data_IF_891220518969
#
_entry.id   IF_891220518969
#
_cell.length_a   1.000
_cell.length_b   1.000
_cell.length_c   1.000
_cell.angle_alpha   90.00
_cell.angle_beta   90.00
_cell.angle_gamma   90.00
#
_symmetry.space_group_name_H-M   'P 1'
#
loop_
_entity.id
_entity.type
_entity.pdbx_description
1 polymer ?
#
# COMPACT_ATOMS: atom_id res chain seq x y z
N UNK A 1 -6.91 36.52 24.45
CA UNK A 1 -7.95 38.36 23.63
C UNK A 1 -9.15 37.65 24.87
N UNK A 2 -9.28 38.34 25.41
CA UNK A 2 -10.72 38.35 26.75
C UNK A 2 -10.75 39.81 26.51
N UNK A 3 -10.29 41.03 25.86
CA UNK A 3 -10.06 42.31 26.33
C UNK A 3 -11.94 43.13 25.06
N UNK A 4 -12.57 43.72 26.00
CA UNK A 4 -13.85 43.77 25.63
C UNK A 4 -13.37 44.94 24.85
N UNK A 5 -13.90 45.26 23.64
CA UNK A 5 -14.13 46.32 22.58
C UNK A 5 -15.21 46.81 22.78
N UNK A 6 -15.09 48.64 22.54
CA UNK A 6 -16.18 49.34 22.15
C UNK A 6 -15.88 49.82 21.06
N UNK A 7 -16.39 49.18 19.79
CA UNK A 7 -16.88 50.10 18.59
C UNK A 7 -18.51 51.03 18.35
N UNK A 8 -18.23 51.83 17.47
CA UNK A 8 -18.82 53.18 17.16
C UNK A 8 -19.82 52.96 15.88
N UNK A 9 -19.69 51.63 15.52
CA UNK A 9 -20.49 50.83 14.51
C UNK A 9 -20.37 49.60 14.11
N UNK A 10 -21.82 48.69 14.00
CA UNK A 10 -21.61 47.49 14.00
C UNK A 10 -21.94 47.01 12.55
N UNK A 11 -21.85 47.91 11.40
CA UNK A 11 -22.22 47.52 10.07
C UNK A 11 -20.96 48.09 9.47
N UNK A 12 -20.56 46.81 8.44
CA UNK A 12 -19.82 47.14 7.38
C UNK A 12 -19.53 45.78 6.33
N UNK A 13 -18.15 46.02 5.68
CA UNK A 13 -17.23 45.46 5.27
C UNK A 13 -16.18 44.71 6.70
N UNK A 14 -15.61 43.43 6.09
CA UNK A 14 -14.74 42.96 7.38
C UNK A 14 -13.55 43.77 7.29
N UNK A 15 -13.32 44.75 6.04
CA UNK A 15 -12.01 45.62 6.42
C UNK A 15 -12.26 47.09 7.21
N UNK A 16 -13.48 47.51 7.00
CA UNK A 16 -13.95 48.45 7.73
C UNK A 16 -14.34 48.08 9.37
N UNK A 17 -14.96 47.15 9.55
CA UNK A 17 -15.02 46.39 10.97
C UNK A 17 -13.92 46.75 11.50
N UNK A 18 -12.70 45.00 10.92
CA UNK A 18 -11.22 45.11 11.69
C UNK A 18 -10.35 46.38 12.19
N UNK A 19 -10.72 47.29 11.25
CA UNK A 19 -10.24 48.53 11.18
C UNK A 19 -10.29 49.43 12.74
N UNK A 20 -11.85 49.68 12.84
CA UNK A 20 -12.88 50.35 13.78
C UNK A 20 -12.27 49.44 15.38
N UNK A 21 -11.73 48.16 14.92
CA UNK A 21 -11.89 46.96 16.15
C UNK A 21 -10.19 47.31 16.48
N UNK A 22 -9.34 47.24 15.49
CA UNK A 22 -7.99 47.97 15.94
C UNK A 22 -7.79 48.72 16.54
N UNK A 23 -8.68 50.24 15.55
CA UNK A 23 -8.47 51.42 16.38
C UNK A 23 -8.81 51.64 17.47
N UNK A 24 -9.99 50.99 18.45
CA UNK A 24 -10.42 51.31 19.70
C UNK A 24 -9.87 49.76 20.42
N UNK A 25 -9.25 48.80 19.79
CA UNK A 25 -8.33 48.00 20.82
C UNK A 25 -6.93 48.37 21.16
N UNK A 26 -6.37 48.99 20.44
CA UNK A 26 -4.97 49.62 20.79
C UNK A 26 -4.15 48.20 20.02
N UNK A 27 -4.56 47.57 19.06
CA UNK A 27 -3.56 46.63 18.53
C UNK A 27 -3.76 46.41 17.15
N UNK A 28 -3.15 45.87 15.65
CA UNK A 28 -3.36 45.71 14.36
C UNK A 28 -3.46 44.21 14.05
N UNK A 29 -4.49 44.31 13.14
CA UNK A 29 -4.48 43.00 12.21
C UNK A 29 -3.87 43.06 11.22
N UNK A 30 -3.08 41.72 11.28
CA UNK A 30 -2.13 41.49 9.24
C UNK A 30 -3.23 40.11 9.00
N UNK A 31 -3.62 40.29 7.58
CA UNK A 31 -4.22 39.36 6.78
C UNK A 31 -3.61 39.47 5.48
N UNK A 32 -4.11 38.52 4.47
CA UNK A 32 -3.96 38.33 3.13
C UNK A 32 -5.71 39.38 2.36
N UNK A 33 -5.37 39.92 1.43
CA UNK A 33 -6.55 40.36 0.66
C UNK A 33 -7.45 39.73 0.25
N UNK A 34 -7.08 38.30 0.36
CA UNK A 34 -7.73 36.88 -0.59
C UNK A 34 -8.80 36.71 0.87
N UNK A 35 -8.90 37.23 2.22
CA UNK A 35 -9.61 37.09 3.46
C UNK A 35 -10.45 38.27 3.49
N UNK A 36 -10.21 39.08 2.54
CA UNK A 36 -11.48 39.86 3.10
C UNK A 36 -12.81 40.30 1.74
N UNK A 37 -13.71 40.31 2.37
CA UNK A 37 -15.16 40.48 1.20
C UNK A 37 -15.23 42.06 1.19
N UNK A 38 -15.98 42.18 -0.43
CA UNK A 38 -16.97 43.19 -0.36
C UNK A 38 -18.30 42.98 0.12
N UNK A 39 -18.88 41.93 1.01
CA UNK A 39 -20.24 41.90 1.71
C UNK A 39 -19.90 42.52 2.67
N UNK A 40 -21.22 43.32 3.15
CA UNK A 40 -21.67 43.99 4.43
C UNK A 40 -22.10 43.17 5.58
N UNK A 41 -21.41 43.18 6.53
CA UNK A 41 -21.40 42.18 7.82
C UNK A 41 -22.30 43.40 9.11
N UNK A 42 -22.99 42.72 10.06
CA UNK A 42 -24.12 43.58 10.56
C UNK A 42 -23.59 42.63 11.57
N UNK A 43 -23.06 43.65 12.53
CA UNK A 43 -22.42 42.56 14.07
C UNK A 43 -23.80 42.78 14.79
N UNK A 44 -23.81 41.80 15.84
CA UNK A 44 -24.90 41.76 16.91
C UNK A 44 -24.62 42.47 17.71
N UNK A 45 -23.57 43.19 18.19
CA UNK A 45 -23.49 44.04 19.55
C UNK A 45 -22.09 45.24 18.92
N UNK A 46 -22.25 46.52 19.87
CA UNK A 46 -21.21 47.59 19.67
C UNK A 46 -20.21 46.96 20.47
N UNK A 47 -20.17 46.40 21.84
CA UNK A 47 -19.40 45.91 23.15
C UNK A 47 -19.42 44.54 23.04
N UNK A 48 -18.26 43.94 22.56
CA UNK A 48 -17.75 42.67 22.82
C UNK A 48 -16.41 42.21 22.71
N UNK A 49 -16.14 40.81 23.16
CA UNK A 49 -14.81 40.70 22.78
C UNK A 49 -14.23 40.76 21.67
N UNK A 50 -13.06 40.94 21.27
CA UNK A 50 -12.55 40.76 19.91
C UNK A 50 -12.50 39.38 19.10
N UNK A 51 -12.09 38.54 20.12
CA UNK A 51 -12.50 37.54 19.82
C UNK A 51 -14.20 36.91 19.54
N UNK A 52 -15.14 37.77 19.58
CA UNK A 52 -16.43 37.62 19.40
C UNK A 52 -16.86 37.80 18.22
N UNK A 53 -16.25 39.37 17.75
CA UNK A 53 -15.80 39.80 16.74
C UNK A 53 -15.54 38.89 15.31
N UNK A 54 -14.49 38.88 15.93
CA UNK A 54 -13.75 37.68 14.30
C UNK A 54 -14.61 36.68 13.82
N UNK A 55 -15.76 36.16 15.19
CA UNK A 55 -16.33 35.01 14.67
C UNK A 55 -17.72 35.04 14.10
N UNK A 56 -17.65 36.46 14.52
CA UNK A 56 -19.11 36.71 13.36
C UNK A 56 -18.39 37.55 12.49
N UNK A 57 -17.62 38.06 12.09
CA UNK A 57 -16.72 38.55 10.81
C UNK A 57 -16.93 37.29 9.65
N UNK A 58 -16.10 36.49 10.45
CA UNK A 58 -16.19 34.89 9.83
C UNK A 58 -16.65 34.00 9.92
N UNK A 59 -17.79 34.14 9.82
CA UNK A 59 -18.96 33.03 10.66
C UNK A 59 -19.21 32.19 9.64
N UNK A 60 -18.62 32.08 8.35
CA UNK A 60 -18.44 31.62 6.95
C UNK A 60 -17.74 31.18 5.97
N UNK A 61 -16.35 31.54 7.15
CA UNK A 61 -14.91 31.64 6.00
C UNK A 61 -14.13 30.95 7.11
N UNK A 62 -13.21 29.81 7.34
CA UNK A 62 -12.28 29.11 7.57
C UNK A 62 -11.06 29.45 8.07
N UNK A 63 -11.09 30.72 9.41
CA UNK A 63 -10.37 31.03 9.56
C UNK A 63 -9.44 31.31 10.87
N UNK A 64 -8.31 30.86 11.17
CA UNK A 64 -7.56 30.61 12.56
C UNK A 64 -7.29 32.06 12.48
N UNK A 65 -7.14 32.62 13.76
CA UNK A 65 -6.38 33.68 14.27
C UNK A 65 -5.30 33.52 15.40
N UNK A 66 -4.30 33.91 15.26
CA UNK A 66 -2.86 34.23 16.14
C UNK A 66 -3.18 35.47 17.10
N UNK A 67 -2.89 35.83 18.25
CA UNK A 67 -2.44 36.95 19.21
C UNK A 67 -0.76 36.60 19.79
N UNK A 68 -0.90 37.70 19.14
CA UNK A 68 0.77 37.79 19.82
C UNK A 68 0.99 39.40 20.02
N UNK A 69 1.46 39.76 21.05
CA UNK A 69 1.79 40.83 21.49
C UNK A 69 0.36 42.24 20.37
N UNK A 70 0.49 43.16 20.52
CA UNK A 70 -0.43 44.44 19.80
C UNK A 70 -0.96 43.86 18.44
N UNK A 71 -0.69 42.36 18.25
CA UNK A 71 -0.94 41.74 16.57
C UNK A 71 -2.19 40.49 16.89
N UNK A 72 -2.59 40.95 15.52
CA UNK A 72 -3.63 39.63 15.67
C UNK A 72 -3.16 39.42 14.10
N UNK A 73 -2.59 38.29 14.00
CA UNK A 73 -2.59 37.50 12.57
C UNK A 73 -4.24 36.61 11.81
N UNK A 74 -4.33 37.16 10.98
CA UNK A 74 -5.48 36.12 10.40
C UNK A 74 -5.20 34.99 8.98
N UNK A 75 -5.25 33.61 9.39
CA UNK A 75 -4.91 32.83 8.62
C UNK A 75 -5.76 32.42 7.91
N UNK A 76 -6.28 31.89 6.51
CA UNK A 76 -6.94 31.13 5.96
C UNK A 76 -6.89 29.69 5.81
N UNK A 77 -8.19 29.20 6.38
CA UNK A 77 -7.44 27.35 6.63
C UNK A 77 -8.23 26.75 4.93
N UNK A 78 -7.13 26.46 4.05
CA UNK A 78 -7.51 25.65 2.91
C UNK A 78 -8.34 23.88 3.85
N UNK A 79 -10.07 24.58 3.97
CA UNK A 79 -11.24 23.24 4.50
C UNK A 79 -10.66 22.31 3.30
N UNK A 80 -9.34 21.28 3.57
CA UNK A 80 -9.67 20.45 2.41
C UNK A 80 -11.20 19.83 3.18
N UNK A 81 -12.19 19.76 1.93
CA UNK A 81 -13.29 19.02 1.78
C UNK A 81 -12.16 17.43 1.97
N UNK A 82 -11.78 16.62 3.03
CA UNK A 82 -11.58 15.27 2.23
C UNK A 82 -12.98 14.81 1.51
N UNK A 83 -13.04 14.57 0.22
CA UNK A 83 -14.00 14.06 -0.52
C UNK A 83 -14.13 12.71 0.05
N UNK A 84 -15.58 12.53 0.33
CA UNK A 84 -16.02 11.71 1.04
C UNK A 84 -15.74 10.31 0.65
N UNK A 85 -14.68 9.71 1.76
CA UNK A 85 -13.83 8.47 1.24
C UNK A 85 -15.00 7.31 1.27
N UNK A 86 -15.70 7.18 0.39
CA UNK A 86 -16.90 6.07 -0.09
C UNK A 86 -16.13 4.72 0.38
N UNK A 87 -16.28 3.87 1.40
CA UNK A 87 -15.48 2.10 1.75
C UNK A 87 -16.15 1.15 1.67
N UNK A 88 -15.85 0.82 0.02
CA UNK A 88 -16.67 -0.42 0.02
C UNK A 88 -16.08 -1.33 0.65
N UNK A 89 -16.54 -2.54 1.53
CA UNK A 89 -16.37 -3.66 2.32
C UNK A 89 -17.20 -5.09 1.65
N UNK A 90 -16.91 -5.99 1.81
CA UNK A 90 -16.80 -7.39 1.19
C UNK A 90 -16.34 -8.44 2.07
N UNK A 91 -16.76 -10.01 1.84
CA UNK A 91 -15.65 -11.18 1.78
C UNK A 91 -15.77 -11.67 1.09
N UNK A 92 -14.99 -12.15 0.07
CA UNK A 92 -14.59 -13.13 -0.68
C UNK A 92 -14.87 -14.62 -0.33
N UNK A 93 -15.30 -15.63 -0.90
CA UNK A 93 -15.23 -16.95 -0.69
C UNK A 93 -15.36 -17.43 -2.14
N UNK A 94 -15.25 -19.02 -1.70
CA UNK A 94 -15.22 -19.65 -2.94
C UNK A 94 -17.22 -20.30 -2.86
N UNK A 95 -17.43 -20.68 -3.94
CA UNK A 95 -18.69 -21.00 -4.33
C UNK A 95 -18.85 -22.47 -4.27
N UNK A 96 -19.29 -22.90 -3.20
CA UNK A 96 -20.02 -24.54 -3.25
C UNK A 96 -18.77 -24.78 -1.76
N UNK A 97 -18.20 -24.28 -1.20
CA UNK A 97 -17.27 -24.50 0.11
C UNK A 97 -17.08 -23.34 1.02
N UNK A 98 -18.00 -22.40 0.66
CA UNK A 98 -17.79 -21.18 1.41
C UNK A 98 -16.34 -21.20 1.95
N UNK A 99 -15.29 -21.49 1.62
CA UNK A 99 -13.80 -21.22 2.01
C UNK A 99 -13.89 -19.70 1.57
N UNK A 100 -13.07 -18.83 2.65
CA UNK A 100 -12.63 -17.82 2.65
C UNK A 100 -11.41 -17.66 1.46
N UNK A 101 -11.53 -17.19 0.60
CA UNK A 101 -10.33 -16.54 -0.37
C UNK A 101 -9.45 -15.31 -0.26
N UNK A 102 -8.31 -15.77 0.81
CA UNK A 102 -7.33 -14.73 0.50
C UNK A 102 -6.55 -14.57 -0.48
N UNK A 103 -5.52 -13.18 -0.36
CA UNK A 103 -5.18 -12.76 -1.40
C UNK A 103 -6.14 -12.33 -2.56
N UNK A 104 -7.13 -12.40 -2.57
CA UNK A 104 -7.83 -12.11 -3.85
C UNK A 104 -7.79 -10.93 -4.03
N UNK A 105 -7.58 -10.28 -5.34
CA UNK A 105 -7.18 -8.81 -5.77
C UNK A 105 -9.01 -8.62 -6.12
N UNK A 106 -9.29 -7.16 -5.28
CA UNK A 106 -10.70 -6.61 -5.46
C UNK A 106 -10.31 -5.27 -5.94
N UNK A 107 -10.81 -4.56 -7.19
CA UNK A 107 -10.24 -3.41 -7.96
C UNK A 107 -11.54 -2.70 -8.31
N UNK A 108 -11.23 -1.24 -8.92
CA UNK A 108 -12.26 -0.51 -9.46
C UNK A 108 -11.09 -0.41 -11.08
N UNK A 109 -12.01 -1.03 -12.13
CA UNK A 109 -11.38 -0.94 -13.60
C UNK A 109 -10.81 0.40 -14.12
N UNK A 110 -11.84 1.45 -13.75
CA UNK A 110 -11.12 2.41 -14.34
C UNK A 110 -10.47 3.33 -13.75
N UNK A 111 -10.48 3.33 -12.36
CA UNK A 111 -9.23 4.38 -11.09
C UNK A 111 -7.84 3.40 -11.13
N UNK A 112 -7.80 2.11 -11.26
CA UNK A 112 -7.04 1.33 -11.16
C UNK A 112 -6.57 1.38 -9.72
N UNK A 113 -7.34 1.67 -8.45
CA UNK A 113 -7.34 1.56 -7.05
C UNK A 113 -7.96 0.01 -6.65
N UNK A 114 -7.05 -0.42 -5.96
CA UNK A 114 -7.32 -1.98 -5.38
C UNK A 114 -7.06 -2.40 -4.30
N UNK A 115 -7.61 -3.25 -3.31
CA UNK A 115 -6.84 -3.70 -2.20
C UNK A 115 -6.98 -5.62 -2.25
N UNK A 116 -6.72 -6.02 -1.15
CA UNK A 116 -6.56 -7.97 -1.31
C UNK A 116 -7.34 -8.37 -0.47
N UNK A 117 -7.73 -9.33 -0.15
CA UNK A 117 -8.62 -9.94 0.85
C UNK A 117 -7.27 -10.66 1.88
N UNK A 118 -7.75 -10.63 2.96
CA UNK A 118 -7.15 -11.43 4.29
C UNK A 118 -7.17 -12.84 4.49
N UNK A 119 -6.50 -13.45 5.00
CA UNK A 119 -7.27 -14.78 5.65
C UNK A 119 -8.21 -15.16 5.71
N UNK A 120 -9.00 -14.02 6.29
CA UNK A 120 -10.67 -14.67 6.32
C UNK A 120 -11.70 -13.90 5.22
N UNK A 121 -10.44 -13.57 4.33
CA UNK A 121 -11.36 -13.52 2.50
C UNK A 121 -12.09 -12.04 2.68
N UNK A 122 -11.57 -11.64 3.97
CA UNK A 122 -12.44 -10.04 4.25
C UNK A 122 -11.54 -8.69 3.32
N UNK A 123 -12.22 -7.77 3.04
CA UNK A 123 -11.68 -6.81 2.11
C UNK A 123 -12.37 -5.67 2.81
N UNK A 124 -11.56 -4.14 2.15
CA UNK A 124 -11.69 -2.77 2.30
C UNK A 124 -10.91 -2.42 1.61
N UNK A 125 -12.07 -1.23 0.77
CA UNK A 125 -11.42 -0.65 -0.88
C UNK A 125 -11.99 0.80 -0.38
N UNK A 126 -10.90 2.04 -0.27
CA UNK A 126 -11.31 3.40 -0.13
C UNK A 126 -11.34 3.87 -1.15
N UNK A 127 -12.65 4.68 -1.42
CA UNK A 127 -12.37 5.03 -3.04
C UNK A 127 -12.74 6.70 -2.87
N UNK A 128 -11.42 7.60 -3.17
CA UNK A 128 -11.98 8.64 -3.62
C UNK A 128 -12.40 9.24 -4.80
N UNK A 129 -13.41 10.12 -4.30
CA UNK A 129 -13.74 10.57 -5.71
C UNK A 129 -15.00 9.66 -6.49
N UNK A 130 -15.71 8.81 -5.82
CA UNK A 130 -16.81 7.57 -5.86
C UNK A 130 -17.31 7.67 -7.73
N UNK A 131 -17.07 7.29 -8.24
CA UNK A 131 -17.65 7.35 -9.82
C UNK A 131 -18.52 6.57 -9.92
N UNK A 132 -19.89 6.35 -9.74
CA UNK A 132 -21.23 5.43 -9.50
C UNK A 132 -20.96 4.74 -10.87
N UNK A 133 -19.79 5.08 -12.06
CA UNK A 133 -20.34 4.02 -13.63
C UNK A 133 -18.75 3.46 -13.65
N UNK A 134 -18.26 3.29 -12.64
CA UNK A 134 -17.03 2.18 -12.25
C UNK A 134 -17.74 0.97 -11.94
N UNK A 135 -16.94 0.05 -12.21
CA UNK A 135 -17.07 -1.14 -12.35
C UNK A 135 -16.26 -2.25 -11.10
N UNK A 136 -16.39 -3.01 -10.11
CA UNK A 136 -15.47 -3.01 -9.32
C UNK A 136 -15.63 -4.66 -9.85
N UNK A 137 -13.82 -5.14 -9.77
CA UNK A 137 -13.66 -6.42 -10.16
C UNK A 137 -12.84 -7.19 -8.98
N UNK A 138 -13.76 -8.30 -9.11
CA UNK A 138 -13.18 -9.43 -8.08
C UNK A 138 -12.58 -10.21 -8.43
N UNK A 139 -11.03 -10.37 -8.38
CA UNK A 139 -10.36 -11.65 -9.25
C UNK A 139 -9.35 -12.60 -8.18
N UNK A 140 -9.58 -13.72 -8.77
CA UNK A 140 -8.68 -15.06 -8.06
C UNK A 140 -8.36 -15.91 -8.94
N UNK A 141 -7.06 -16.51 -8.96
CA UNK A 141 -6.76 -17.14 -10.11
C UNK A 141 -7.11 -18.75 -10.14
N UNK A 142 -7.70 -18.91 -11.23
CA UNK A 142 -8.22 -20.36 -11.24
C UNK A 142 -9.69 -20.23 -10.71
N UNK A 143 -10.86 -18.81 -10.47
CA UNK A 143 -12.09 -18.34 -10.40
C UNK A 143 -12.22 -17.31 -11.42
N UNK A 144 -13.51 -17.46 -12.01
CA UNK A 144 -14.19 -16.30 -12.90
C UNK A 144 -14.26 -15.26 -12.23
N UNK A 145 -13.43 -14.57 -12.53
CA UNK A 145 -13.44 -12.61 -12.30
C UNK A 145 -14.94 -12.35 -12.27
N UNK A 146 -15.58 -11.55 -11.20
CA UNK A 146 -16.49 -11.02 -10.96
C UNK A 146 -16.64 -9.92 -11.22
N UNK A 147 -17.58 -8.94 -11.79
CA UNK A 147 -17.82 -7.89 -12.37
C UNK A 147 -18.81 -6.91 -12.13
N UNK A 148 -18.73 -6.18 -10.77
CA UNK A 148 -20.17 -5.79 -10.52
C UNK A 148 -20.41 -3.49 -10.65
N UNK A 149 -21.24 -3.27 -11.52
CA UNK A 149 -21.37 -1.67 -11.45
C UNK A 149 -20.90 -0.95 -10.34
N UNK A 150 -20.56 -0.26 -9.57
CA UNK A 150 -20.23 0.40 -8.70
C UNK A 150 -21.90 0.84 -8.10
N UNK A 151 -22.48 1.39 -8.74
CA UNK A 151 -23.91 1.82 -8.61
C UNK A 151 -24.80 0.72 -8.08
N UNK A 152 -24.37 -0.54 -8.13
CA UNK A 152 -25.11 -1.85 -7.99
C UNK A 152 -25.00 -2.26 -6.50
N UNK A 153 -23.87 -1.31 -5.85
CA UNK A 153 -23.47 -2.38 -5.19
C UNK A 153 -24.43 -1.83 -3.27
N UNK A 154 -25.12 -2.19 -3.16
CA UNK A 154 -25.83 -1.86 -1.86
C UNK A 154 -24.85 -1.52 -0.51
N UNK A 155 -25.24 -0.80 0.21
CA UNK A 155 -24.18 -0.11 1.16
C UNK A 155 -24.30 -1.44 2.38
N UNK A 156 -24.06 -2.40 1.90
CA UNK A 156 -24.51 -3.66 3.20
C UNK A 156 -22.82 -4.70 3.26
N UNK A 157 -22.57 -5.09 4.41
CA UNK A 157 -21.55 -6.33 3.94
C UNK A 157 -21.69 -6.92 3.41
N UNK A 158 -21.04 -7.23 1.72
CA UNK A 158 -21.48 -7.83 0.72
C UNK A 158 -20.39 -9.27 0.58
N UNK A 159 -21.08 -10.50 0.04
CA UNK A 159 -20.60 -11.50 0.37
C UNK A 159 -20.33 -12.15 -0.99
N UNK A 160 -19.22 -12.24 -1.64
CA UNK A 160 -19.03 -12.45 -3.00
C UNK A 160 -18.43 -14.22 -3.14
N UNK A 161 -19.21 -14.56 -4.26
CA UNK A 161 -18.70 -16.19 -4.67
C UNK A 161 -18.14 -16.32 -5.29
N UNK A 162 -16.63 -16.29 -5.41
CA UNK A 162 -16.13 -17.17 -6.76
C UNK A 162 -16.07 -18.11 -7.39
N UNK A 163 -16.54 -18.68 -8.75
CA UNK A 163 -16.55 -19.84 -9.08
C UNK A 163 -15.36 -20.20 -9.17
N UNK A 164 -15.05 -21.53 -9.19
CA UNK A 164 -13.51 -22.38 -9.41
C UNK A 164 -14.14 -22.33 -11.12
N UNK A 165 -13.07 -21.98 -11.76
CA UNK A 165 -12.80 -22.10 -13.34
C UNK A 165 -11.76 -23.48 -13.33
N UNK A 166 -12.22 -24.23 -13.74
CA UNK A 166 -11.38 -25.89 -14.14
C UNK A 166 -10.82 -25.56 -15.10
N UNK A 167 -9.35 -25.37 -14.86
CA UNK A 167 -8.77 -26.12 -16.23
C UNK A 167 -8.00 -27.83 -16.25
N UNK A 168 -8.61 -28.28 -17.42
CA UNK A 168 -8.09 -29.40 -17.14
C UNK A 168 -6.48 -29.26 -17.92
N UNK A 169 -5.56 -30.37 -17.11
CA UNK A 169 -5.05 -30.39 -17.17
C UNK A 169 -4.54 -31.21 -18.55
N UNK A 170 -4.20 -30.63 -19.79
CA UNK A 170 -4.29 -32.01 -20.65
C UNK A 170 -2.70 -32.95 -20.25
N UNK A 171 -2.66 -34.20 -20.55
CA UNK A 171 -2.16 -35.10 -20.24
C UNK A 171 -0.77 -34.84 -21.24
N UNK A 172 0.17 -34.50 -20.67
CA UNK A 172 1.44 -34.10 -21.60
C UNK A 172 2.37 -35.20 -21.89
N UNK A 173 1.93 -35.54 -23.49
CA UNK A 173 3.17 -36.93 -23.80
C UNK A 173 4.74 -36.56 -23.85
N UNK A 174 5.06 -37.70 -22.97
CA UNK A 174 6.51 -37.31 -22.05
C UNK A 174 7.19 -37.08 -23.04
N UNK A 175 8.04 -35.90 -23.09
CA UNK A 175 8.95 -34.64 -23.69
C UNK A 175 9.28 -34.78 -22.31
N UNK A 176 10.83 -35.21 -21.98
CA UNK A 176 11.70 -34.02 -20.92
C UNK A 176 11.48 -32.98 -20.51
N UNK A 177 10.57 -32.70 -19.58
CA UNK A 177 10.66 -31.30 -19.25
C UNK A 177 11.96 -30.29 -18.33
N UNK A 178 12.15 -29.44 -19.01
CA UNK A 178 13.44 -29.17 -19.00
C UNK A 178 12.82 -27.35 -18.04
N UNK A 179 13.09 -27.46 -16.57
CA UNK A 179 13.06 -26.13 -16.28
C UNK A 179 13.76 -25.18 -16.66
N UNK A 180 15.13 -24.94 -17.05
CA UNK A 180 15.21 -23.90 -17.86
C UNK A 180 14.83 -23.54 -19.15
N UNK A 181 13.96 -24.43 -19.69
CA UNK A 181 13.77 -24.09 -21.10
C UNK A 181 12.05 -23.03 -20.26
N UNK A 182 11.23 -23.62 -19.23
CA UNK A 182 10.47 -22.80 -19.00
C UNK A 182 10.55 -21.66 -18.23
N UNK A 183 11.52 -21.52 -17.19
CA UNK A 183 11.91 -20.23 -16.80
C UNK A 183 12.74 -19.35 -17.79
N UNK A 184 13.24 -19.70 -19.18
CA UNK A 184 13.59 -19.03 -20.31
C UNK A 184 12.27 -18.42 -20.81
N UNK A 185 11.13 -18.95 -20.83
CA UNK A 185 9.89 -18.80 -21.71
C UNK A 185 9.38 -18.04 -20.89
N UNK A 186 9.21 -18.00 -19.81
CA UNK A 186 8.46 -17.06 -18.70
C UNK A 186 9.15 -15.89 -18.51
N UNK A 187 10.49 -15.99 -18.80
CA UNK A 187 11.48 -14.25 -18.69
C UNK A 187 11.06 -13.62 -19.85
N UNK A 188 11.54 -14.37 -21.09
CA UNK A 188 10.89 -13.75 -22.70
C UNK A 188 9.68 -13.17 -22.42
N UNK A 189 8.22 -13.96 -21.89
CA UNK A 189 7.11 -13.55 -21.72
C UNK A 189 6.40 -12.79 -20.89
N UNK A 190 7.45 -11.83 -20.21
CA UNK A 190 7.03 -10.42 -18.99
C UNK A 190 6.74 -9.86 -19.67
N UNK A 191 7.48 -9.62 -21.24
CA UNK A 191 6.49 -7.86 -21.83
C UNK A 191 4.92 -7.97 -21.88
N UNK A 192 4.75 -9.77 -22.22
CA UNK A 192 2.82 -9.68 -22.41
C UNK A 192 2.64 -10.25 -21.49
N UNK A 193 3.13 -10.91 -20.76
CA UNK A 193 1.93 -11.07 -18.99
C UNK A 193 2.35 -10.51 -18.21
N UNK A 194 2.95 -9.12 -17.92
CA UNK A 194 3.14 -8.42 -16.64
C UNK A 194 2.15 -6.58 -17.32
N UNK A 195 2.48 -5.36 -16.42
CA UNK A 195 1.82 -4.16 -16.79
C UNK A 195 3.42 -3.70 -17.73
N UNK A 196 2.88 -3.34 -18.32
CA UNK A 196 3.85 -2.41 -19.47
C UNK A 196 3.85 -0.74 -18.86
N UNK A 197 2.59 -0.46 -18.60
CA UNK A 197 2.77 0.81 -18.42
C UNK A 197 2.85 1.15 -16.63
N UNK A 198 3.10 2.35 -15.90
CA UNK A 198 2.57 2.89 -14.48
C UNK A 198 1.85 3.13 -14.56
N UNK A 199 1.69 2.66 -13.17
CA UNK A 199 0.35 2.07 -12.62
C UNK A 199 0.19 2.69 -10.73
N UNK A 200 -0.54 3.43 -10.32
CA UNK A 200 -0.94 3.82 -9.02
C UNK A 200 -1.57 2.33 -7.78
N UNK A 201 -0.33 2.17 -6.82
CA UNK A 201 -1.43 0.78 -6.18
C UNK A 201 -1.10 1.72 -5.14
N UNK A 202 -2.02 1.27 -3.96
CA UNK A 202 -2.35 1.10 -2.36
C UNK A 202 -2.22 0.27 -2.04
N UNK A 203 -0.97 0.36 -1.24
CA UNK A 203 -0.52 -1.15 -0.55
C UNK A 203 -0.73 -0.32 1.26
N UNK A 204 -1.26 -1.77 1.76
CA UNK A 204 -0.90 -2.31 3.52
C UNK A 204 0.09 -2.75 3.65
N UNK A 205 1.00 -2.07 4.63
CA UNK A 205 2.15 -2.25 5.44
C UNK A 205 1.86 -2.97 6.44
N UNK A 206 2.70 -4.40 7.24
CA UNK A 206 2.56 -4.72 8.61
C UNK A 206 3.42 -5.53 8.99
N UNK A 207 4.60 -4.96 9.44
CA UNK A 207 5.28 -5.28 10.43
C UNK A 207 5.54 -5.56 11.32
N UNK A 208 5.35 -7.20 12.09
CA UNK A 208 5.49 -7.64 13.51
C UNK A 208 6.94 -8.02 13.74
N UNK A 209 7.11 -7.65 14.95
CA UNK A 209 8.46 -8.03 15.81
C UNK A 209 8.03 -8.95 17.34
N UNK A 210 8.22 -10.35 16.85
CA UNK A 210 7.98 -10.87 18.08
C UNK A 210 9.24 -11.35 18.84
N UNK A 211 9.27 -11.80 20.44
CA UNK A 211 10.67 -12.33 20.56
C UNK A 211 9.81 -13.44 21.91
N UNK A 212 10.38 -15.28 21.75
CA UNK A 212 9.55 -16.03 22.65
C UNK A 212 8.07 -16.41 21.90
N UNK A 213 7.73 -15.64 21.17
CA UNK A 213 6.50 -16.04 20.55
C UNK A 213 5.81 -14.60 21.17
N UNK A 214 5.99 -14.15 21.89
CA UNK A 214 5.21 -12.87 22.27
C UNK A 214 5.71 -11.22 21.50
N UNK A 215 4.23 -10.88 20.96
CA UNK A 215 4.36 -9.34 20.39
C UNK A 215 5.02 -8.14 20.59
N UNK A 216 6.56 -8.15 20.43
CA UNK A 216 7.21 -6.70 21.16
C UNK A 216 6.47 -5.64 20.23
N UNK A 217 6.21 -5.54 19.39
CA UNK A 217 6.00 -4.27 18.31
C UNK A 217 5.16 -4.64 17.06
N UNK A 218 4.26 -3.88 16.92
CA UNK A 218 3.33 -3.94 15.75
C UNK A 218 3.68 -2.33 14.92
N UNK A 219 3.81 -2.69 13.60
CA UNK A 219 4.15 -1.32 12.93
C UNK A 219 3.38 -1.42 11.45
N UNK A 220 2.29 -0.45 11.25
CA UNK A 220 1.38 -0.44 9.84
C UNK A 220 0.89 0.73 9.35
N UNK A 221 1.19 0.71 7.84
CA UNK A 221 1.09 1.55 7.53
C UNK A 221 0.75 1.44 6.09
N UNK A 222 -0.27 2.89 5.45
CA UNK A 222 -0.88 2.94 4.15
C UNK A 222 -0.04 3.13 3.28
N UNK A 223 0.16 2.74 2.03
CA UNK A 223 1.26 3.21 1.43
C UNK A 223 0.75 3.51 -0.13
N UNK A 224 1.10 4.71 -0.68
CA UNK A 224 0.97 4.58 -2.33
C UNK A 224 2.23 4.59 -3.12
N UNK A 225 2.24 3.67 -4.36
CA UNK A 225 3.51 3.53 -5.09
C UNK A 225 3.40 3.86 -6.36
N UNK A 226 3.87 4.48 -6.62
CA UNK A 226 3.90 4.50 -8.26
C UNK A 226 4.66 3.56 -9.11
N UNK A 227 4.07 2.25 -8.94
CA UNK A 227 4.68 1.12 -9.60
C UNK A 227 5.12 1.68 -11.35
N UNK A 228 6.35 1.46 -11.58
CA UNK A 228 6.81 1.20 -12.85
C UNK A 228 6.61 0.16 -13.45
N UNK A 229 6.99 0.70 -15.34
CA UNK A 229 6.31 -0.43 -15.69
C UNK A 229 7.23 -1.53 -15.81
N UNK A 230 7.04 -2.78 -15.85
CA UNK A 230 8.14 -3.85 -15.66
C UNK A 230 9.07 -4.27 -16.96
N UNK A 231 8.63 -3.13 -18.01
CA UNK A 231 9.47 -3.37 -19.23
C UNK A 231 10.54 -2.34 -19.36
N UNK A 232 11.06 -1.99 -17.92
CA UNK A 232 12.04 -0.38 -18.05
C UNK A 232 12.66 -0.83 -16.54
N UNK A 233 13.98 -0.35 -16.37
CA UNK A 233 14.69 -0.14 -14.87
C UNK A 233 14.53 1.01 -14.30
N UNK A 234 13.46 1.69 -14.15
CA UNK A 234 12.44 2.86 -13.39
C UNK A 234 12.70 1.89 -12.29
N UNK A 235 12.72 2.74 -10.86
CA UNK A 235 12.86 2.30 -9.66
C UNK A 235 11.50 2.86 -9.22
N UNK A 236 10.56 1.94 -8.69
CA UNK A 236 8.94 2.25 -7.95
C UNK A 236 9.44 3.81 -6.94
N UNK A 237 8.31 4.17 -7.39
CA UNK A 237 8.22 5.33 -6.00
C UNK A 237 7.15 5.49 -4.87
N UNK A 238 7.45 5.36 -3.81
CA UNK A 238 6.71 4.97 -2.30
C UNK A 238 6.75 6.73 -1.99
N UNK A 239 5.25 6.91 -1.58
CA UNK A 239 4.38 7.45 -0.44
C UNK A 239 4.17 6.93 0.92
N UNK A 240 4.67 7.58 1.82
CA UNK A 240 3.64 7.25 3.02
C UNK A 240 2.44 7.84 3.44
N UNK A 241 1.63 7.53 3.10
CA UNK A 241 0.04 8.17 3.64
C UNK A 241 -0.18 8.48 4.60
N UNK A 242 -0.30 7.54 5.55
CA UNK A 242 -1.15 7.25 7.11
C UNK A 242 -0.07 5.76 7.83
N UNK A 243 0.39 5.77 8.76
CA UNK A 243 0.46 4.65 9.47
C UNK A 243 0.38 5.07 10.67
N UNK A 244 0.49 3.91 11.63
CA UNK A 244 0.27 3.71 13.66
C UNK A 244 1.40 2.66 13.69
N UNK A 245 1.97 2.98 14.98
CA UNK A 245 2.73 1.69 15.40
C UNK A 245 2.18 1.40 17.06
N UNK A 246 1.83 0.44 16.91
CA UNK A 246 1.38 -0.09 18.03
C UNK A 246 2.67 -0.63 19.31
N UNK A 247 2.72 -0.51 20.25
CA UNK A 247 3.59 -0.59 21.10
C UNK A 247 3.16 -1.31 22.27
N UNK A 248 3.03 -3.17 22.38
CA UNK A 248 3.28 -3.49 23.76
C UNK A 248 4.77 -2.85 24.41
N UNK A 249 4.66 -2.28 25.37
CA UNK A 249 6.30 -1.87 25.82
C UNK A 249 6.92 -2.49 26.82
N UNK A 250 7.56 -3.66 25.98
CA UNK A 250 8.26 -4.37 26.92
C UNK A 250 9.25 -3.83 26.55
N UNK A 251 10.27 -3.01 27.61
CA UNK A 251 11.22 -2.44 27.49
C UNK A 251 12.15 -3.54 26.78
N UNK A 252 12.91 -3.36 25.44
CA UNK A 252 13.91 -4.09 25.22
C UNK A 252 15.03 -2.83 25.50
N UNK A 253 15.21 -3.13 27.10
CA UNK A 253 16.20 -2.26 27.43
C UNK A 253 17.77 -2.12 27.49
N UNK A 254 17.71 -3.68 26.58
CA UNK A 254 19.41 -4.27 26.13
C UNK A 254 19.50 -4.91 25.07
N UNK A 255 18.89 -4.83 23.73
CA UNK A 255 18.76 -5.15 22.45
C UNK A 255 18.33 -4.14 21.37
N UNK A 256 19.10 -3.30 21.35
CA UNK A 256 19.20 -2.41 19.88
C UNK A 256 19.52 -3.25 18.53
N UNK A 257 18.91 -3.91 18.08
CA UNK A 257 19.60 -4.68 17.10
C UNK A 257 18.63 -4.06 16.01
N UNK A 258 19.39 -4.03 14.23
CA UNK A 258 18.79 -3.51 13.53
C UNK A 258 18.68 -4.83 12.33
N UNK A 259 17.32 -5.02 11.73
CA UNK A 259 17.20 -5.95 11.10
C UNK A 259 17.38 -5.21 9.60
N UNK A 260 17.67 -5.98 8.07
CA UNK A 260 17.19 -4.86 7.23
C UNK A 260 16.08 -5.22 6.89
N UNK A 261 14.88 -4.64 7.15
CA UNK A 261 13.60 -4.56 6.68
C UNK A 261 12.55 -3.14 6.89
N UNK A 262 11.75 -3.31 5.96
CA UNK A 262 11.16 -1.86 6.02
C UNK A 262 10.01 -1.99 4.65
N UNK A 263 9.49 -1.22 4.35
CA UNK A 263 8.54 -0.62 3.48
C UNK A 263 9.36 -0.95 2.04
N UNK A 264 10.33 -0.20 1.77
CA UNK A 264 11.45 0.06 0.56
C UNK A 264 11.96 -1.55 0.15
N UNK A 265 12.41 -1.92 1.32
CA UNK A 265 12.71 -3.47 0.46
C UNK A 265 11.62 -4.21 -0.13
N UNK A 266 10.60 -4.22 0.48
CA UNK A 266 9.39 -5.38 0.10
C UNK A 266 9.29 -5.24 -1.30
N UNK A 267 9.25 -3.81 -2.11
CA UNK A 267 9.02 -3.89 -3.27
C UNK A 267 10.71 -4.06 -3.95
N UNK A 268 11.80 -4.31 -3.30
CA UNK A 268 12.69 -4.58 -3.93
C UNK A 268 12.70 -6.10 -4.52
N UNK A 269 11.83 -7.10 -3.76
CA UNK A 269 11.54 -8.51 -3.91
C UNK A 269 10.88 -8.88 -4.60
N UNK A 270 10.14 -7.69 -5.50
CA UNK A 270 9.30 -7.51 -6.42
C UNK A 270 10.33 -8.49 -8.03
N UNK A 271 10.60 -9.70 -7.80
CA UNK A 271 11.33 -10.93 -8.51
C UNK A 271 10.94 -10.49 -9.74
N UNK A 272 10.28 -10.08 -10.66
CA UNK A 272 10.10 -10.08 -11.58
C UNK A 272 10.74 -8.51 -12.43
N UNK A 273 10.17 -7.79 -11.25
CA UNK A 273 10.69 -6.43 -11.95
C UNK A 273 12.15 -5.98 -11.69
N UNK A 274 12.69 -6.94 -10.36
CA UNK A 274 14.37 -6.37 -10.02
C UNK A 274 15.02 -7.20 -10.26
N UNK A 275 14.77 -7.98 -11.16
CA UNK A 275 15.63 -9.42 -11.46
C UNK A 275 16.32 -9.94 -10.25
N UNK A 276 16.43 -11.10 -10.18
CA UNK A 276 16.81 -11.82 -9.08
C UNK A 276 17.94 -12.74 -10.17
N UNK A 277 19.12 -13.06 -9.49
CA UNK A 277 19.90 -13.85 -10.30
C UNK A 277 19.41 -15.22 -10.51
N UNK A 278 18.44 -15.72 -10.21
CA UNK A 278 17.61 -16.86 -10.07
C UNK A 278 16.87 -17.03 -11.36
N UNK A 279 16.38 -15.68 -12.14
CA UNK A 279 15.45 -15.26 -12.78
C UNK A 279 16.32 -14.42 -14.27
N UNK A 280 17.72 -14.51 -14.31
CA UNK A 280 18.48 -14.42 -15.02
C UNK A 280 19.34 -14.96 -15.86
N UNK A 281 19.44 -14.90 -17.09
CA UNK A 281 19.57 -16.08 -18.00
C UNK A 281 21.26 -16.24 -17.97
N UNK A 282 21.35 -14.55 -17.36
CA UNK A 282 23.03 -14.28 -17.39
C UNK A 282 23.66 -15.24 -16.38
N UNK A 283 22.54 -15.60 -15.19
CA UNK A 283 23.67 -16.20 -14.00
C UNK A 283 22.66 -17.80 -14.02
N UNK A 284 22.20 -18.22 -15.00
CA UNK A 284 21.73 -19.88 -14.79
C UNK A 284 22.86 -20.71 -14.44
N UNK A 285 23.64 -20.27 -15.16
CA UNK A 285 25.03 -21.52 -14.39
C UNK A 285 25.12 -21.06 -13.41
N UNK A 286 25.39 -20.55 -12.01
CA UNK A 286 25.23 -20.39 -11.07
C UNK A 286 23.88 -21.78 -10.09
N UNK A 287 23.17 -21.69 -10.73
CA UNK A 287 21.74 -22.45 -10.20
C UNK A 287 21.89 -24.15 -10.98
N UNK A 288 21.10 -24.72 -10.08
CA UNK A 288 20.61 -25.89 -10.38
C UNK A 288 19.01 -25.52 -10.06
N UNK A 289 18.63 -26.01 -11.60
CA UNK A 289 17.34 -26.38 -11.58
C UNK A 289 16.29 -27.19 -11.71
N UNK A 290 15.60 -27.55 -10.68
CA UNK A 290 14.91 -28.85 -10.90
C UNK A 290 13.86 -28.84 -10.90
N UNK A 291 12.85 -29.53 -12.23
CA UNK A 291 11.33 -29.75 -12.13
C UNK A 291 11.11 -30.25 -11.06
N UNK A 292 10.02 -30.20 -10.27
CA UNK A 292 9.30 -30.63 -9.46
C UNK A 292 8.35 -31.49 -9.56
N UNK A 293 7.00 -30.96 -9.59
CA UNK A 293 5.95 -31.29 -9.97
C UNK A 293 5.45 -30.53 -10.79
N UNK A 294 4.01 -31.08 -11.33
CA UNK A 294 2.76 -29.93 -11.49
C UNK A 294 1.75 -30.05 -10.32
N UNK A 295 1.80 -28.72 -10.35
CA UNK A 295 0.75 -28.51 -8.92
C UNK A 295 -1.10 -27.51 -9.25
N UNK A 296 -1.59 -27.48 -8.26
CA UNK A 296 -2.31 -26.18 -8.53
C UNK A 296 -2.04 -25.49 -8.26
N UNK A 297 -2.16 -23.76 -7.91
CA UNK A 297 -1.80 -22.78 -7.23
C UNK A 297 -3.25 -21.65 -7.35
N UNK A 298 -4.30 -21.32 -6.69
CA UNK A 298 -5.14 -20.58 -6.81
C UNK A 298 -5.98 -21.63 -8.11
N UNK A 299 -6.45 -23.15 -7.99
CA UNK A 299 -7.20 -23.43 -8.83
C UNK A 299 -7.13 -23.71 -10.47
N UNK A 300 -5.22 -22.47 -10.49
CA UNK A 300 -4.99 -23.06 -12.19
C UNK A 300 -4.24 -23.79 -12.31
N UNK A 301 -3.32 -24.77 -12.84
CA UNK A 301 -2.46 -25.63 -13.16
C UNK A 301 -0.96 -24.94 -13.45
N UNK A 302 -0.19 -25.55 -12.69
CA UNK A 302 1.56 -24.98 -12.64
C UNK A 302 2.44 -25.92 -12.50
N UNK A 303 3.67 -25.53 -13.44
CA UNK A 303 4.61 -26.01 -13.39
C UNK A 303 5.60 -25.48 -11.93
N UNK A 304 5.80 -26.13 -11.34
CA UNK A 304 6.59 -25.92 -9.64
C UNK A 304 8.21 -26.73 -10.18
N UNK A 305 9.24 -25.04 -10.36
CA UNK A 305 10.48 -25.45 -10.23
C UNK A 305 11.54 -25.18 -8.88
N UNK A 306 11.68 -26.32 -8.45
CA UNK A 306 13.00 -25.57 -7.21
C UNK A 306 13.87 -25.13 -7.73
N UNK A 307 14.55 -24.30 -7.47
CA UNK A 307 16.17 -23.81 -7.53
C UNK A 307 16.96 -23.91 -6.27
N UNK A 308 18.24 -24.33 -6.39
CA UNK A 308 19.16 -24.20 -5.44
C UNK A 308 20.93 -23.22 -6.26
N UNK A 309 21.26 -22.64 -5.35
CA UNK A 309 22.63 -22.05 -6.34
C UNK A 309 23.45 -23.00 -5.63
N UNK A 310 24.47 -23.53 -6.74
CA UNK A 310 25.71 -23.99 -6.25
C UNK A 310 26.76 -23.27 -5.51
N UNK A 311 27.81 -24.10 -5.56
CA UNK A 311 28.76 -24.16 -4.54
C UNK A 311 29.81 -22.53 -5.04
N UNK A 312 29.36 -21.40 -4.24
CA UNK A 312 30.51 -20.26 -4.04
C UNK A 312 30.05 -19.99 -3.07
N UNK A 313 31.19 -18.83 -2.63
CA UNK A 313 31.58 -18.02 -1.65
C UNK A 313 30.78 -16.67 -1.58
N UNK A 314 29.59 -16.42 -1.63
CA UNK A 314 28.26 -15.76 -1.01
C UNK A 314 27.26 -15.99 -1.14
N UNK A 315 26.44 -15.36 -0.29
CA UNK A 315 24.85 -15.51 0.15
C UNK A 315 23.85 -15.62 -0.98
N UNK A 316 23.65 -16.62 -1.68
CA UNK A 316 22.43 -16.65 -2.64
C UNK A 316 20.86 -17.86 -2.12
N UNK A 317 19.87 -17.12 -2.37
CA UNK A 317 19.25 -17.90 -2.53
C UNK A 317 18.47 -19.41 -3.03
N UNK A 318 17.62 -20.29 -2.36
CA UNK A 318 17.06 -21.30 -3.02
C UNK A 318 15.87 -21.63 -2.44
N UNK A 319 14.92 -21.96 -3.64
CA UNK A 319 13.31 -21.94 -3.46
C UNK A 319 13.06 -22.61 -4.75
N UNK A 320 11.22 -22.25 -4.63
CA UNK A 320 10.66 -22.74 -5.73
C UNK A 320 9.82 -21.52 -6.58
N UNK A 321 9.91 -21.64 -7.95
CA UNK A 321 9.59 -20.65 -9.07
C UNK A 321 7.87 -21.67 -9.14
N UNK A 322 6.50 -20.70 -9.45
CA UNK A 322 5.67 -21.27 -9.73
C UNK A 322 5.10 -20.52 -10.96
N UNK A 323 5.31 -21.36 -12.42
CA UNK A 323 4.75 -21.19 -13.45
C UNK A 323 3.10 -21.52 -14.03
N UNK A 324 2.32 -20.64 -14.64
CA UNK A 324 0.90 -20.77 -15.21
C UNK A 324 1.48 -21.39 -16.27
N UNK A 325 0.82 -22.86 -16.87
CA UNK A 325 1.13 -23.44 -17.63
C UNK A 325 0.78 -22.63 -18.80
N UNK A 326 -0.12 -22.19 -19.39
CA UNK A 326 -0.83 -21.75 -20.41
C UNK A 326 0.15 -20.42 -21.32
N UNK A 327 0.07 -19.84 -19.89
CA UNK A 327 0.53 -17.95 -20.31
C UNK A 327 2.00 -18.26 -20.18
N UNK A 328 2.68 -19.16 -18.96
CA UNK A 328 4.12 -19.04 -18.78
C UNK A 328 4.44 -17.41 -17.72
N UNK A 329 3.23 -17.26 -16.98
CA UNK A 329 3.48 -15.92 -15.98
C UNK A 329 3.92 -17.16 -14.85
N UNK A 330 4.67 -16.00 -14.09
CA UNK A 330 5.57 -16.24 -12.72
C UNK A 330 4.19 -15.57 -12.21
N UNK A 331 3.24 -16.72 -11.23
CA UNK A 331 2.53 -16.26 -10.72
C UNK A 331 2.31 -16.27 -8.74
N UNK A 332 3.65 -16.85 -8.64
CA UNK A 332 4.20 -17.12 -7.27
C UNK A 332 5.85 -17.42 -6.85
N UNK A 333 6.62 -16.78 -6.03
CA UNK A 333 8.09 -17.10 -5.81
C UNK A 333 8.29 -17.15 -4.24
N UNK A 334 8.17 -18.70 -3.67
CA UNK A 334 9.00 -19.16 -2.59
C UNK A 334 10.34 -19.21 -2.49
N UNK A 335 10.87 -18.19 -2.01
CA UNK A 335 12.53 -18.14 -1.94
C UNK A 335 12.79 -18.04 -0.54
N UNK A 336 14.15 -17.76 -0.10
CA UNK A 336 14.79 -17.91 1.15
C UNK A 336 16.34 -17.85 0.78
N UNK A 337 17.19 -17.19 1.94
CA UNK A 337 18.66 -17.03 1.86
C UNK A 337 19.01 -18.98 1.69
N UNK A 338 19.94 -19.81 1.32
CA UNK A 338 20.40 -21.03 1.51
C UNK A 338 20.60 -21.39 2.07
N UNK A 339 20.51 -22.75 3.12
CA UNK A 339 21.27 -23.02 3.89
C UNK A 339 23.17 -23.50 4.47
N UNK A 340 23.57 -23.02 3.20
CA UNK A 340 24.61 -22.55 3.02
C UNK A 340 25.02 -20.79 2.72
N UNK A 341 23.96 -20.38 2.42
CA UNK A 341 24.81 -18.74 2.32
C UNK A 341 24.25 -17.79 3.31
N UNK A 342 23.29 -18.99 4.34
CA UNK A 342 22.76 -17.90 5.82
C UNK A 342 24.50 -17.98 6.51
N UNK A 343 24.88 -18.67 6.62
CA UNK A 343 26.55 -18.27 7.25
C UNK A 343 26.80 -16.44 6.74
N UNK A 344 26.87 -16.56 5.48
CA UNK A 344 27.51 -15.43 5.10
C UNK A 344 26.75 -13.94 4.90
N UNK A 345 24.99 -14.51 5.56
CA UNK A 345 24.24 -13.55 5.66
C UNK A 345 23.74 -12.04 6.30
N UNK A 346 25.25 -12.29 7.86
CA UNK A 346 25.28 -11.63 8.99
C UNK A 346 25.56 -9.99 8.04
N UNK A 347 26.50 -9.51 7.04
CA UNK A 347 26.48 -8.31 6.55
C UNK A 347 25.24 -8.02 6.26
N UNK A 348 24.12 -8.99 5.46
CA UNK A 348 23.42 -8.83 4.64
C UNK A 348 22.21 -7.82 5.48
N UNK A 349 21.51 -9.07 6.66
CA UNK A 349 20.39 -8.85 6.95
C UNK A 349 20.61 -8.15 8.95
N UNK A 350 21.63 -7.92 9.14
CA UNK A 350 22.34 -7.11 10.02
C UNK A 350 22.69 -6.32 9.96
N UNK A 351 21.88 -4.93 10.11
CA UNK A 351 22.34 -3.34 10.06
C UNK A 351 23.60 -2.97 11.14
N UNK A 352 22.72 -3.44 12.46
CA UNK A 352 23.56 -3.24 13.71
C UNK A 352 23.87 -3.98 14.64
N UNK A 353 24.48 -4.33 15.44
CA UNK A 353 24.43 -5.59 16.41
C UNK A 353 24.93 -4.81 18.23
N UNK A 354 23.99 -5.27 18.87
CA UNK A 354 23.88 -5.04 20.18
C UNK A 354 25.21 -5.06 20.80
N UNK A 355 25.78 -4.43 21.44
CA UNK A 355 27.23 -3.41 21.98
C UNK A 355 27.96 -5.30 22.52
N UNK A 356 27.30 -5.76 23.19
CA UNK A 356 27.65 -7.16 23.67
C UNK A 356 27.10 -8.47 23.50
N UNK A 357 26.37 -8.35 22.35
CA UNK A 357 26.32 -9.60 21.34
C UNK A 357 26.11 -9.73 20.39
N UNK A 358 26.72 -10.83 19.28
CA UNK A 358 26.62 -11.15 18.13
C UNK A 358 25.16 -11.66 17.67
N UNK A 359 24.20 -11.12 17.04
CA UNK A 359 22.89 -11.32 16.20
C UNK A 359 23.33 -12.25 14.82
N UNK A 360 23.16 -13.56 14.83
CA UNK A 360 23.06 -14.30 13.41
C UNK A 360 21.78 -14.46 12.60
N UNK A 361 21.29 -14.01 11.83
CA UNK A 361 19.97 -14.33 11.19
C UNK A 361 20.12 -16.20 10.87
N UNK A 362 18.74 -16.81 11.22
CA UNK A 362 18.78 -18.05 11.65
C UNK A 362 17.56 -18.71 9.96
N UNK A 363 16.77 -17.72 9.58
CA UNK A 363 16.09 -17.93 8.35
C UNK A 363 15.91 -16.28 8.00
N UNK A 364 16.09 -16.67 6.78
CA UNK A 364 15.39 -15.24 5.50
C UNK A 364 14.50 -15.90 4.74
N UNK A 365 13.20 -16.06 4.91
CA UNK A 365 12.39 -16.30 3.72
C UNK A 365 11.21 -15.73 3.26
N UNK A 366 11.28 -15.58 2.29
CA UNK A 366 10.57 -14.62 0.87
C UNK A 366 9.53 -15.56 0.36
N UNK A 367 7.94 -15.18 0.18
CA UNK A 367 7.00 -14.97 -0.54
C UNK A 367 6.22 -13.90 -1.67
N UNK A 368 6.67 -14.27 -2.79
CA UNK A 368 5.93 -12.98 -3.64
C UNK A 368 4.85 -13.76 -4.47
N UNK A 369 3.81 -13.01 -4.66
CA UNK A 369 3.15 -13.42 -5.00
C UNK A 369 2.39 -12.72 -6.14
N UNK A 370 1.90 -12.97 -7.20
CA UNK A 370 1.66 -12.02 -8.33
C UNK A 370 -0.09 -12.57 -8.54
N UNK A 371 -0.61 -11.49 -9.09
CA UNK A 371 -2.20 -11.65 -9.21
C UNK A 371 -2.80 -10.86 -10.36
N UNK A 372 -3.88 -11.23 -11.23
CA UNK A 372 -4.22 -10.97 -12.43
C UNK A 372 -4.98 -9.21 -12.26
N UNK A 373 -4.79 -8.32 -13.20
CA UNK A 373 -5.72 -7.61 -13.15
C UNK A 373 -6.03 -7.14 -14.47
N UNK A 374 -7.15 -7.46 -14.63
CA UNK A 374 -7.60 -7.32 -16.08
C UNK A 374 -6.66 -8.57 -17.24
N UNK A 375 -5.75 -8.19 -18.04
CA UNK A 375 -5.15 -9.35 -18.75
C UNK A 375 -3.60 -9.34 -18.32
N UNK A 376 -3.45 -8.37 -17.38
CA UNK A 376 -1.82 -8.14 -17.04
C UNK A 376 -1.83 -8.51 -15.49
N UNK A 377 -0.79 -9.48 -15.16
CA UNK A 377 0.10 -9.60 -13.67
C UNK A 377 0.36 -8.80 -13.23
N UNK A 378 0.39 -8.35 -12.20
CA UNK A 378 0.99 -7.67 -11.44
C UNK A 378 1.23 -8.15 -9.69
N UNK A 379 2.08 -7.24 -9.40
CA UNK A 379 2.82 -7.37 -7.76
C UNK A 379 1.32 -7.36 -6.87
N UNK A 380 0.90 -8.43 -6.31
CA UNK A 380 0.07 -8.38 -5.60
C UNK A 380 0.25 -8.40 -3.85
N UNK A 381 1.38 -9.56 -3.46
CA UNK A 381 1.99 -9.54 -2.16
C UNK A 381 3.51 -9.80 -1.62
N UNK A 382 3.74 -8.98 -0.95
CA UNK A 382 5.34 -9.78 -0.33
C UNK A 382 5.14 -9.96 1.64
N UNK A 383 5.57 -11.23 1.36
CA UNK A 383 5.73 -11.37 3.08
C UNK A 383 7.09 -12.30 3.19
N UNK A 384 7.69 -11.69 4.57
CA UNK A 384 9.13 -12.09 4.91
C UNK A 384 9.10 -12.89 6.39
#
# INVERSE_FOLDING_TARGET
>A
MIKKVKISFNKGTPEKLLDEISAKGDFTFTYSSKITSNKTIQLSSTKQTVKDYLFEIFKNEPIRFYAKNNKILLVPIKVRSQPDLQRIMGKVVEKGTDEPLEYTSVYLQEKKIGTITNSEGDFSLNVRDYNNLDTLCISNMGYHEIRIPVNSLDSTLLVFKLIPQTHEIKEVRVKPIDPVEIITEAIHRIPQNYDTKPSIMICFFQGIYKKDDEYISLSEALVKVLKESYNNSRKDQIKFEKGRNGTNVVSLRYLDFVVQGGLYNNFSLDVIKNGVNFLDITSFDLYTYKFDNISRYRGTPVYVIGFEQKEIDFPYYSGKIYVEKDSYAIVKVDFGVSRRGIKFADDIYIVKNPEQYKVKPLLADYQVNYSKSGNKWNLNSVSQ
#
